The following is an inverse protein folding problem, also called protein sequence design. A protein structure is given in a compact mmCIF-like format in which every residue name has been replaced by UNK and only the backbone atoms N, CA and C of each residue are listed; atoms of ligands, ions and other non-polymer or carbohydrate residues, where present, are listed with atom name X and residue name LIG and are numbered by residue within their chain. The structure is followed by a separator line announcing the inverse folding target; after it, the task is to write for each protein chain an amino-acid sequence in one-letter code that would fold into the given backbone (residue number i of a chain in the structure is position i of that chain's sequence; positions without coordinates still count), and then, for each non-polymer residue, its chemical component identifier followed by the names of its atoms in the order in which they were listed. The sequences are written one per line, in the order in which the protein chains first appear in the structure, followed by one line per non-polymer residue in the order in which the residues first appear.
data_IF_435786293327
#
_entry.id   IF_435786293327
#
_cell.length_a   1.000
_cell.length_b   1.000
_cell.length_c   1.000
_cell.angle_alpha   90.00
_cell.angle_beta   90.00
_cell.angle_gamma   90.00
#
_symmetry.space_group_name_H-M   'P 1'
#
loop_
_entity.id
_entity.type
_entity.pdbx_description
1 polymer ?
#
# COMPACT_ATOMS: atom_id res chain seq x y z
N UNK A 1 -32.66 15.06 -11.83
CA UNK A 1 -31.40 15.68 -11.85
C UNK A 1 -30.15 14.79 -11.61
N UNK A 2 -29.18 14.68 -12.49
CA UNK A 2 -27.69 13.92 -12.17
C UNK A 2 -27.24 14.56 -11.46
N UNK A 3 -26.99 13.32 -10.56
CA UNK A 3 -25.90 13.64 -9.24
C UNK A 3 -24.47 13.75 -9.98
N UNK A 4 -24.07 15.39 -9.24
CA UNK A 4 -22.73 15.43 -9.69
C UNK A 4 -22.06 14.53 -9.19
N UNK A 5 -21.37 14.09 -10.28
CA UNK A 5 -19.79 13.13 -9.93
C UNK A 5 -18.67 13.63 -9.02
N UNK A 6 -18.30 13.14 -8.00
CA UNK A 6 -17.79 13.94 -6.90
C UNK A 6 -15.59 13.46 -7.65
N UNK A 7 -15.14 14.35 -8.04
CA UNK A 7 -13.63 14.53 -8.02
C UNK A 7 -12.84 14.11 -7.42
N UNK A 8 -12.31 13.11 -7.80
CA UNK A 8 -11.19 11.99 -6.71
C UNK A 8 -9.78 12.11 -7.37
N UNK A 9 -8.64 13.31 -6.68
CA UNK A 9 -7.04 13.05 -6.99
C UNK A 9 -6.40 12.19 -6.49
N UNK A 10 -6.03 11.30 -7.01
CA UNK A 10 -5.60 9.70 -6.76
C UNK A 10 -3.54 10.57 -6.79
N UNK A 11 -3.15 10.60 -5.27
CA UNK A 11 -1.83 11.04 -5.61
C UNK A 11 -0.45 9.84 -5.49
N UNK A 12 0.12 8.75 -6.28
CA UNK A 12 1.08 8.30 -5.72
C UNK A 12 2.12 8.58 -6.21
N UNK A 13 3.67 8.68 -6.08
CA UNK A 13 4.83 7.59 -6.58
C UNK A 13 5.57 6.38 -6.69
N UNK A 14 3.98 5.87 -6.35
CA UNK A 14 4.97 4.16 -5.66
C UNK A 14 5.20 3.67 -6.93
N UNK A 15 4.45 4.04 -8.58
CA UNK A 15 4.74 3.31 -9.74
C UNK A 15 6.22 3.50 -9.92
N UNK A 16 7.16 4.38 -9.62
CA UNK A 16 8.32 5.16 -10.09
C UNK A 16 9.31 4.20 -9.44
N UNK A 17 9.11 3.33 -8.49
CA UNK A 17 9.90 1.96 -8.04
C UNK A 17 9.26 0.57 -8.02
N UNK A 18 10.36 0.07 -8.99
CA UNK A 18 9.55 -1.32 -8.70
C UNK A 18 9.31 -2.21 -8.05
N UNK A 19 8.80 -3.33 -8.08
CA UNK A 19 8.59 -4.27 -6.77
C UNK A 19 8.30 -3.75 -5.73
N UNK A 20 7.67 -2.22 -5.52
CA UNK A 20 6.88 -2.36 -4.27
C UNK A 20 5.38 -2.62 -4.26
N UNK A 21 4.43 -3.64 -3.17
CA UNK A 21 3.23 -3.37 -2.35
C UNK A 21 2.22 -2.90 -2.92
N UNK A 22 2.85 -1.65 -2.84
CA UNK A 22 2.05 -0.45 -2.24
C UNK A 22 1.66 0.04 -3.81
N UNK A 23 2.61 -0.01 -4.87
CA UNK A 23 2.26 0.23 -6.30
C UNK A 23 1.01 -0.75 -6.61
N UNK A 24 1.23 -1.80 -6.68
CA UNK A 24 0.19 -3.01 -6.73
C UNK A 24 -1.12 -2.81 -5.98
N UNK A 25 -1.01 -2.55 -4.83
CA UNK A 25 -2.42 -2.24 -3.96
C UNK A 25 -3.25 -0.57 -4.72
N UNK A 26 -1.99 0.55 -4.40
CA UNK A 26 -3.00 1.63 -5.29
C UNK A 26 -3.31 1.45 -7.17
N UNK A 27 -2.39 0.58 -7.68
CA UNK A 27 -3.08 0.35 -8.88
C UNK A 27 -4.60 -0.32 -8.71
N UNK A 28 -4.47 -1.47 -7.98
CA UNK A 28 -5.99 -2.20 -8.27
C UNK A 28 -7.12 -1.61 -7.41
N UNK A 29 -6.46 -0.60 -6.29
CA UNK A 29 -7.72 0.43 -6.11
C UNK A 29 -8.17 1.49 -6.92
N UNK A 30 -6.93 1.73 -7.99
CA UNK A 30 -7.80 2.96 -8.92
C UNK A 30 -8.72 1.84 -9.91
N UNK A 31 -7.87 0.84 -10.45
CA UNK A 31 -8.98 -0.14 -10.83
C UNK A 31 -10.08 -0.02 -10.26
N UNK A 32 -10.66 -0.78 -9.14
CA UNK A 32 -11.60 -0.59 -8.71
C UNK A 32 -12.78 0.78 -8.38
N UNK A 33 -12.35 1.64 -8.41
CA UNK A 33 -13.01 3.02 -8.56
C UNK A 33 -13.49 3.07 -9.58
N UNK A 34 -13.04 2.68 -11.16
CA UNK A 34 -13.31 3.03 -11.90
C UNK A 34 -14.04 2.34 -12.53
N UNK A 35 -14.18 1.32 -11.73
CA UNK A 35 -15.10 0.00 -12.49
C UNK A 35 -16.18 -0.08 -11.44
N UNK A 36 -16.26 -0.01 -9.87
CA UNK A 36 -17.38 0.08 -9.23
C UNK A 36 -18.05 1.37 -8.96
N UNK A 37 -17.46 2.44 -9.42
CA UNK A 37 -17.88 3.65 -9.09
C UNK A 37 -18.00 4.80 -10.31
N UNK A 38 -17.88 4.51 -11.06
CA UNK A 38 -17.71 5.12 -12.40
C UNK A 38 -19.14 6.26 -12.51
N UNK A 39 -20.25 5.76 -12.39
CA UNK A 39 -21.33 6.80 -11.92
C UNK A 39 -21.68 7.81 -11.05
N UNK A 40 -20.70 7.69 -10.12
CA UNK A 40 -20.75 8.24 -8.63
C UNK A 40 -19.30 9.44 -8.50
N UNK A 41 -18.45 8.68 -9.25
CA UNK A 41 -16.86 9.40 -9.41
C UNK A 41 -16.24 9.96 -10.30
N UNK A 42 -15.30 10.53 -10.54
CA UNK A 42 -14.25 11.21 -11.63
C UNK A 42 -12.85 11.03 -11.21
N UNK A 43 -12.22 9.88 -11.16
CA UNK A 43 -10.98 9.59 -10.77
C UNK A 43 -10.17 10.10 -11.62
N UNK A 44 -8.74 10.88 -10.63
CA UNK A 44 -7.68 11.60 -11.58
C UNK A 44 -6.44 10.90 -10.99
N UNK A 45 -5.41 11.02 -11.58
CA UNK A 45 -4.00 10.49 -10.75
C UNK A 45 -2.72 11.00 -11.27
N UNK A 46 -2.41 11.80 -9.99
CA UNK A 46 -0.93 12.95 -10.07
C UNK A 46 -0.99 14.12 -10.71
N UNK A 47 -2.54 14.52 -11.60
CA UNK A 47 -2.68 15.74 -11.78
C UNK A 47 -2.88 16.90 -10.78
N UNK A 48 -1.91 17.77 -11.05
CA UNK A 48 -2.05 19.44 -10.76
C UNK A 48 -3.51 20.19 -10.92
N UNK A 49 -4.58 19.33 -10.76
CA UNK A 49 -5.84 19.85 -10.94
C UNK A 49 -6.82 20.17 -9.69
N UNK A 50 -8.00 20.61 -9.57
CA UNK A 50 -9.02 20.94 -8.26
C UNK A 50 -9.53 19.61 -8.32
N UNK A 51 -9.74 19.11 -6.97
CA UNK A 51 -10.49 17.55 -6.69
C UNK A 51 -11.47 18.24 -5.58
N UNK A 52 -12.34 17.47 -5.21
CA UNK A 52 -13.22 17.11 -4.22
C UNK A 52 -12.72 16.69 -2.94
N UNK A 53 -12.10 15.57 -3.68
CA UNK A 53 -10.96 14.65 -2.40
C UNK A 53 -9.79 14.41 -3.05
N UNK A 54 -8.51 14.34 -2.08
CA UNK A 54 -7.26 14.06 -2.52
C UNK A 54 -7.30 13.30 -1.95
N UNK A 55 -6.44 11.63 -2.33
CA UNK A 55 -6.56 10.68 -1.58
C UNK A 55 -4.48 10.76 -1.86
N UNK A 56 -3.96 10.50 -0.48
CA UNK A 56 -2.83 10.51 -0.76
C UNK A 56 -1.91 9.07 -0.74
N UNK A 57 -1.36 8.52 -1.62
CA UNK A 57 -1.04 6.65 -1.52
C UNK A 57 0.88 6.91 -0.90
N UNK A 58 1.60 7.85 -1.13
CA UNK A 58 2.89 8.12 -0.63
C UNK A 58 2.96 9.63 -0.07
N UNK A 59 4.08 9.74 0.69
CA UNK A 59 4.10 11.26 1.49
C UNK A 59 5.66 12.20 0.93
N UNK A 60 5.66 11.99 0.13
CA UNK A 60 6.34 12.56 -1.23
C UNK A 60 6.50 14.39 -0.21
N UNK A 61 7.79 14.97 -0.59
CA UNK A 61 7.49 16.14 -0.23
C UNK A 61 6.87 16.94 -1.35
N UNK A 62 6.65 17.02 -2.27
CA UNK A 62 5.65 17.38 -2.91
C UNK A 62 4.21 17.43 -2.93
N UNK A 63 4.12 16.35 -2.33
CA UNK A 63 2.64 15.95 -2.10
C UNK A 63 2.47 16.67 -0.42
N UNK A 64 3.34 16.88 0.50
CA UNK A 64 3.22 17.30 1.91
C UNK A 64 3.17 18.65 1.65
N UNK A 65 3.92 19.96 0.73
CA UNK A 65 3.55 20.75 0.45
C UNK A 65 2.21 21.18 -0.59
N UNK A 66 1.21 20.26 -1.30
CA UNK A 66 0.67 20.48 -1.83
C UNK A 66 -1.28 20.41 -0.81
N UNK A 67 -0.66 19.87 0.15
CA UNK A 67 -1.44 19.91 1.64
C UNK A 67 -2.05 20.91 1.95
N UNK A 68 -1.15 22.07 1.56
CA UNK A 68 -1.25 23.58 2.31
C UNK A 68 -2.15 24.36 1.35
N UNK A 69 -2.51 23.61 -0.19
CA UNK A 69 -3.60 24.36 -1.03
C UNK A 69 -5.01 23.83 -0.62
N UNK A 70 -5.83 24.35 0.35
CA UNK A 70 -6.51 24.07 0.71
C UNK A 70 -7.82 23.95 -0.39
N UNK A 71 -7.81 25.27 -1.07
CA UNK A 71 -8.89 25.59 -2.35
C UNK A 71 -8.63 24.16 -3.17
N UNK A 72 -7.40 23.86 -3.49
CA UNK A 72 -6.78 22.75 -4.69
C UNK A 72 -7.39 21.21 -4.42
N UNK A 73 -7.15 21.10 -2.70
CA UNK A 73 -6.93 19.59 -2.70
C UNK A 73 -8.28 18.97 -1.81
N UNK A 74 -9.33 19.98 -1.97
CA UNK A 74 -10.41 19.75 -1.50
C UNK A 74 -10.22 18.71 0.02
N UNK A 75 -11.20 17.76 0.33
CA UNK A 75 -10.80 16.54 1.39
C UNK A 75 -9.34 15.93 1.05
N UNK A 76 -8.64 15.75 2.33
CA UNK A 76 -7.32 15.32 2.07
C UNK A 76 -7.80 14.16 3.22
N UNK A 77 -7.46 12.86 2.33
CA UNK A 77 -7.22 11.49 2.82
C UNK A 77 -6.39 11.09 2.63
N UNK A 78 -5.22 10.23 3.89
CA UNK A 78 -4.29 9.90 3.66
C UNK A 78 -4.25 7.87 4.08
N UNK A 79 -3.29 7.61 3.03
CA UNK A 79 -3.56 5.92 2.90
C UNK A 79 -2.33 5.47 3.68
N UNK A 80 -2.57 5.18 4.99
CA UNK A 80 -1.08 4.64 5.51
C UNK A 80 -0.46 3.43 5.01
N UNK A 81 0.38 3.31 4.13
CA UNK A 81 1.19 1.58 4.04
C UNK A 81 2.19 1.42 4.96
N UNK A 82 2.70 2.18 5.56
CA UNK A 82 3.99 2.81 6.29
C UNK A 82 4.21 3.13 7.65
N UNK A 83 4.71 3.05 8.29
CA UNK A 83 4.99 4.14 9.39
C UNK A 83 6.56 3.96 9.94
N UNK A 84 6.98 5.14 10.35
CA UNK A 84 8.41 5.71 10.80
C UNK A 84 9.55 3.97 11.36
N UNK A 85 8.80 3.25 12.30
CA UNK A 85 9.16 2.39 12.66
C UNK A 85 9.26 1.26 12.09
N UNK A 86 8.57 1.23 10.59
CA UNK A 86 8.44 -0.10 9.46
C UNK A 86 9.68 0.23 8.73
N UNK A 87 10.46 1.91 8.72
CA UNK A 87 10.90 2.22 7.79
C UNK A 87 12.26 1.71 7.74
N UNK A 88 12.66 1.84 9.47
CA UNK A 88 14.08 1.36 9.76
C UNK A 88 14.37 0.22 9.51
N UNK A 89 13.72 -0.41 9.26
CA UNK A 89 14.28 -1.91 8.72
C UNK A 89 14.53 -1.80 7.30
N UNK A 90 13.96 -0.99 6.44
CA UNK A 90 13.86 -0.78 5.08
C UNK A 90 14.55 0.50 4.54
N UNK A 91 15.03 0.99 5.47
CA UNK A 91 16.02 2.39 4.99
C UNK A 91 17.12 2.29 5.73
N UNK A 92 18.19 2.54 5.58
CA UNK A 92 19.40 3.18 5.97
C UNK A 92 19.20 4.32 6.86
N UNK A 93 18.33 4.94 7.44
CA UNK A 93 18.59 6.34 8.06
C UNK A 93 19.57 6.32 9.21
N UNK A 94 20.41 7.72 8.72
CA UNK A 94 20.86 8.09 9.85
C UNK A 94 20.52 8.36 11.31
N UNK A 95 20.91 7.83 12.44
CA UNK A 95 20.31 7.87 13.67
C UNK A 95 19.76 9.33 13.97
N UNK A 96 20.98 10.40 13.45
CA UNK A 96 20.72 11.90 13.84
C UNK A 96 19.20 12.19 13.00
N UNK A 97 18.70 11.39 11.77
CA UNK A 97 17.75 12.09 10.84
C UNK A 97 16.40 10.99 10.84
N UNK A 98 16.47 9.99 12.71
CA UNK A 98 15.70 9.39 12.47
C UNK A 98 14.35 10.24 13.00
N UNK A 99 14.69 11.17 13.89
CA UNK A 99 13.51 12.07 13.97
C UNK A 99 13.03 13.37 13.38
N UNK A 100 13.84 13.79 12.77
CA UNK A 100 13.46 14.51 11.42
C UNK A 100 12.31 13.79 10.84
N UNK A 101 13.03 12.36 10.39
CA UNK A 101 11.93 11.38 9.44
C UNK A 101 10.65 11.51 10.40
N UNK A 102 10.70 11.04 11.60
CA UNK A 102 9.54 10.79 12.75
C UNK A 102 8.37 11.45 12.40
N UNK A 103 9.14 12.60 12.73
CA UNK A 103 8.00 14.60 12.93
C UNK A 103 7.72 14.40 11.41
N UNK A 104 8.27 14.42 10.23
CA UNK A 104 7.96 14.82 8.88
C UNK A 104 6.58 13.60 8.88
N UNK A 105 6.57 12.85 8.95
CA UNK A 105 5.80 11.72 8.57
C UNK A 105 4.17 11.93 9.67
N UNK A 106 4.67 12.00 10.51
CA UNK A 106 3.25 11.96 11.18
C UNK A 106 3.15 13.45 11.09
N UNK A 107 3.84 14.59 11.07
CA UNK A 107 3.42 15.89 10.20
C UNK A 107 2.43 15.46 9.19
N UNK A 108 2.56 14.84 8.25
CA UNK A 108 1.86 14.98 6.85
C UNK A 108 0.37 14.63 7.27
N UNK A 109 0.32 12.84 8.24
CA UNK A 109 -0.30 12.64 8.38
C UNK A 109 -1.38 13.51 8.94
N UNK A 110 -0.94 14.10 10.24
CA UNK A 110 -1.82 15.11 10.96
C UNK A 110 -2.77 15.70 10.25
N UNK A 111 -2.21 16.58 9.09
CA UNK A 111 -2.48 17.19 8.24
C UNK A 111 -3.99 16.24 7.11
N UNK A 112 -3.64 15.15 7.45
CA UNK A 112 -5.23 14.70 6.24
C UNK A 112 -6.52 14.70 7.49
N UNK A 113 -7.53 14.95 6.97
CA UNK A 113 -8.99 14.72 7.55
C UNK A 113 -8.81 13.20 8.00
N UNK A 114 -8.79 12.35 7.06
CA UNK A 114 -8.93 10.92 7.23
C UNK A 114 -7.89 10.31 6.76
N UNK A 115 -7.82 9.17 7.69
CA UNK A 115 -6.57 8.33 6.96
C UNK A 115 -7.01 6.60 7.25
N UNK A 116 -6.65 6.18 6.08
CA UNK A 116 -7.05 4.84 6.14
C UNK A 116 -5.73 3.72 6.41
N UNK A 117 -5.52 3.08 7.10
CA UNK A 117 -4.59 2.19 7.78
C UNK A 117 -5.05 0.91 7.50
N UNK A 118 -4.01 0.37 6.76
CA UNK A 118 -3.96 -1.31 5.66
C UNK A 118 -3.71 -2.29 6.68
N UNK A 119 -3.10 -2.31 8.32
CA UNK A 119 -2.49 -2.77 9.07
C UNK A 119 -3.32 -2.07 10.37
N UNK A 120 -4.13 -2.85 10.96
CA UNK A 120 -4.59 -2.30 12.10
C UNK A 120 -3.86 -1.78 13.50
N UNK A 121 -2.85 -2.30 13.83
CA UNK A 121 -1.76 -1.89 14.37
C UNK A 121 -0.89 -0.40 14.08
N UNK A 122 -1.11 0.18 13.00
CA UNK A 122 -1.03 1.50 12.43
C UNK A 122 -1.73 2.12 13.65
N UNK A 123 -2.85 1.78 13.72
CA UNK A 123 -3.87 2.82 14.66
C UNK A 123 -3.09 2.91 15.68
N UNK A 124 -2.63 2.35 16.74
CA UNK A 124 -2.13 2.80 18.25
C UNK A 124 -1.11 3.67 18.15
N UNK A 125 0.11 3.35 17.11
CA UNK A 125 1.06 3.97 16.81
C UNK A 125 0.49 5.54 16.28
N UNK A 126 -0.36 5.54 15.78
CA UNK A 126 -0.87 6.75 15.36
C UNK A 126 -1.63 7.68 16.23
N UNK A 127 -2.47 6.79 16.85
CA UNK A 127 -2.99 8.11 17.73
C UNK A 127 -1.78 8.10 19.32
N UNK A 128 -0.86 7.38 19.47
CA UNK A 128 0.37 7.68 20.57
C UNK A 128 1.21 8.80 19.49
N UNK A 129 0.88 9.18 18.41
CA UNK A 129 1.05 9.92 17.96
C UNK A 129 0.78 11.48 17.65
N UNK A 130 -0.74 11.37 18.41
CA UNK A 130 -1.44 12.23 18.34
C UNK A 130 -2.54 12.82 17.49
N UNK A 131 -3.07 11.84 16.52
CA UNK A 131 -4.03 11.69 15.92
C UNK A 131 -4.85 11.58 16.29
N UNK A 132 -6.25 12.13 16.21
CA UNK A 132 -8.00 11.61 17.00
C UNK A 132 -7.76 10.43 16.34
N UNK A 133 -8.43 9.26 17.08
CA UNK A 133 -8.53 7.76 16.25
C UNK A 133 -9.94 7.70 16.03
N UNK A 134 -10.70 8.54 16.03
CA UNK A 134 -12.10 8.85 14.76
C UNK A 134 -11.43 9.21 13.23
N UNK A 135 -10.64 9.58 13.35
CA UNK A 135 -10.00 10.22 11.90
C UNK A 135 -9.75 8.77 11.25
N UNK A 136 -9.45 7.96 11.65
CA UNK A 136 -8.44 6.49 11.66
C UNK A 136 -9.65 5.47 11.48
N UNK A 137 -9.30 4.99 9.76
CA UNK A 137 -9.98 3.44 9.80
C UNK A 137 -9.00 2.49 9.21
N UNK A 138 -9.16 1.06 9.63
CA UNK A 138 -8.75 0.11 9.15
C UNK A 138 -9.43 -0.33 7.73
N UNK A 139 -8.95 -0.62 6.59
CA UNK A 139 -9.69 -0.93 5.34
C UNK A 139 -8.24 -1.48 4.81
N UNK A 140 -8.03 -3.28 4.95
CA UNK A 140 -7.22 -4.20 4.59
C UNK A 140 -6.72 -4.17 3.38
N UNK A 141 -5.98 -4.50 2.20
CA UNK A 141 -5.76 -4.24 1.00
C UNK A 141 -6.50 -5.63 0.75
N UNK A 142 -7.37 -5.39 -0.60
CA UNK A 142 -8.20 -6.23 -1.50
C UNK A 142 -7.23 -7.00 -2.63
N UNK A 143 -7.40 -8.10 -2.97
CA UNK A 143 -7.04 -9.09 -3.87
C UNK A 143 -8.04 -9.04 -5.09
N UNK A 144 -8.16 -8.73 -6.36
CA UNK A 144 -9.15 -9.13 -7.31
C UNK A 144 -9.13 -11.10 -7.36
N UNK A 145 -10.40 -11.06 -7.07
CA UNK A 145 -10.49 -12.59 -7.42
C UNK A 145 -10.64 -13.28 -8.62
N UNK A 146 -11.00 -12.52 -9.62
CA UNK A 146 -10.94 -12.77 -10.84
C UNK A 146 -9.71 -13.47 -11.29
N UNK A 147 -8.77 -12.61 -10.93
CA UNK A 147 -7.22 -12.63 -10.86
C UNK A 147 -6.15 -13.72 -10.40
N UNK A 148 -6.79 -13.68 -8.75
CA UNK A 148 -6.18 -14.71 -8.05
C UNK A 148 -6.87 -15.32 -7.16
N UNK A 149 -6.78 -17.14 -8.36
CA UNK A 149 -7.64 -17.49 -7.28
C UNK A 149 -7.30 -19.42 -8.12
N UNK A 150 -7.44 -19.89 -6.84
CA UNK A 150 -7.15 -21.67 -7.09
C UNK A 150 -7.22 -21.83 -8.63
N UNK A 151 -6.20 -22.34 -9.42
CA UNK A 151 -5.96 -23.08 -10.75
C UNK A 151 -6.69 -24.19 -10.65
N UNK A 152 -7.37 -25.10 -11.90
CA UNK A 152 -7.83 -26.11 -12.08
C UNK A 152 -6.98 -27.23 -11.49
N UNK A 153 -7.65 -28.69 -11.23
CA UNK A 153 -6.46 -29.59 -10.81
C UNK A 153 -5.75 -30.12 -12.10
N UNK A 154 -6.38 -30.04 -13.24
CA UNK A 154 -5.43 -30.36 -14.32
C UNK A 154 -4.30 -29.57 -14.85
N UNK A 155 -4.66 -27.92 -14.77
CA UNK A 155 -3.55 -27.06 -14.54
C UNK A 155 -2.36 -27.23 -14.04
N UNK A 156 -2.75 -27.49 -12.51
CA UNK A 156 -1.75 -27.49 -11.50
C UNK A 156 -0.66 -28.69 -11.47
N UNK A 157 -1.43 -29.85 -12.81
CA UNK A 157 -0.38 -31.20 -12.63
C UNK A 157 0.13 -31.07 -13.59
N UNK A 158 -0.14 -30.20 -15.15
CA UNK A 158 0.89 -29.92 -15.67
C UNK A 158 2.01 -29.09 -15.12
N UNK A 159 1.22 -27.74 -14.41
CA UNK A 159 2.57 -27.14 -14.16
C UNK A 159 3.37 -27.54 -13.49
N UNK A 160 2.94 -28.53 -12.14
CA UNK A 160 4.02 -29.70 -11.91
C UNK A 160 4.82 -30.56 -12.29
N UNK A 161 4.15 -31.26 -13.76
CA UNK A 161 5.37 -31.65 -14.72
C UNK A 161 6.21 -30.87 -15.36
N UNK A 162 5.77 -29.49 -16.29
CA UNK A 162 6.77 -28.39 -16.54
C UNK A 162 7.89 -28.00 -15.26
N UNK A 163 7.47 -28.09 -14.11
CA UNK A 163 8.65 -28.18 -13.15
C UNK A 163 9.45 -29.27 -12.60
N UNK A 164 9.34 -30.48 -13.08
CA UNK A 164 9.96 -31.57 -12.58
C UNK A 164 9.55 -32.16 -11.15
N UNK A 165 8.20 -31.58 -10.68
CA UNK A 165 7.81 -32.08 -9.27
C UNK A 165 6.89 -33.60 -9.88
N UNK A 166 7.17 -34.14 -8.57
CA UNK A 166 6.28 -35.53 -8.51
C UNK A 166 4.78 -34.60 -7.68
N UNK A 167 4.11 -35.62 -7.50
CA UNK A 167 2.66 -35.23 -7.02
C UNK A 167 2.41 -35.14 -5.44
N UNK A 168 3.75 -36.31 -5.30
CA UNK A 168 4.29 -36.49 -3.38
C UNK A 168 4.53 -35.67 -3.07
N UNK A 169 5.68 -34.15 -4.08
CA UNK A 169 6.13 -33.20 -3.22
C UNK A 169 5.10 -32.08 -2.73
N UNK A 170 5.77 -31.69 -1.21
CA UNK A 170 5.33 -30.31 -0.83
C UNK A 170 6.29 -29.65 -0.88
N UNK A 171 5.75 -28.66 -1.53
CA UNK A 171 6.19 -27.51 -1.73
C UNK A 171 6.03 -26.37 -0.69
N UNK A 172 7.08 -25.71 -0.42
CA UNK A 172 7.33 -24.12 0.37
C UNK A 172 7.81 -23.31 -0.60
N UNK A 173 7.19 -21.87 -0.46
CA UNK A 173 7.21 -20.95 -1.34
C UNK A 173 7.56 -19.74 -0.83
N UNK A 174 8.53 -19.00 -1.10
CA UNK A 174 8.93 -17.53 -0.57
C UNK A 174 8.71 -16.93 -1.50
N UNK A 175 7.77 -15.80 -1.72
CA UNK A 175 7.74 -14.51 -2.46
C UNK A 175 7.61 -13.29 -1.68
N UNK A 176 8.89 -12.52 -2.79
CA UNK A 176 9.12 -10.98 -1.77
C UNK A 176 10.32 -10.63 -2.34
N UNK A 177 11.05 -9.21 -2.18
CA UNK A 177 11.92 -8.96 -2.37
C UNK A 177 13.04 -9.74 -1.53
N UNK A 178 14.53 -9.80 -1.84
CA UNK A 178 15.50 -10.38 -1.23
C UNK A 178 16.02 -9.43 -0.65
N UNK A 179 15.78 -9.39 0.93
CA UNK A 179 15.79 -8.46 1.82
C UNK A 179 15.39 -9.40 3.58
N UNK A 180 16.36 -9.25 4.55
CA UNK A 180 16.71 -9.80 5.40
C UNK A 180 15.41 -9.50 6.30
N UNK A 181 14.74 -8.36 6.36
CA UNK A 181 13.76 -7.82 6.82
C UNK A 181 12.54 -8.96 6.27
N UNK A 182 12.75 -9.89 4.67
CA UNK A 182 11.64 -10.68 4.70
C UNK A 182 11.96 -12.42 5.17
N UNK A 183 13.31 -12.39 5.76
CA UNK A 183 13.01 -13.52 6.29
C UNK A 183 14.25 -14.20 5.24
N UNK A 184 14.58 -13.77 4.28
CA UNK A 184 14.95 -14.54 3.69
C UNK A 184 16.48 -15.95 4.01
N UNK A 185 17.05 -15.18 5.31
CA UNK A 185 18.14 -15.89 5.42
C UNK A 185 16.89 -17.53 6.39
N UNK A 186 15.93 -17.00 7.34
CA UNK A 186 15.54 -18.17 7.49
C UNK A 186 14.77 -19.06 6.54
N UNK A 187 14.46 -18.55 5.60
CA UNK A 187 13.96 -19.10 4.45
C UNK A 187 15.23 -20.65 4.03
N UNK A 188 16.21 -19.66 3.41
CA UNK A 188 17.39 -20.38 3.07
C UNK A 188 18.04 -21.38 4.25
N UNK A 189 17.72 -21.23 5.47
CA UNK A 189 18.27 -22.06 6.61
C UNK A 189 16.82 -23.33 6.54
N UNK A 190 15.48 -23.09 6.32
CA UNK A 190 14.90 -23.98 6.28
C UNK A 190 15.01 -25.19 5.23
N UNK A 191 15.43 -24.65 3.87
CA UNK A 191 15.94 -25.57 2.90
C UNK A 191 16.81 -26.24 2.81
N UNK A 192 17.93 -25.72 3.75
CA UNK A 192 19.26 -26.72 4.60
C UNK A 192 18.47 -27.61 5.35
N UNK A 193 17.37 -27.70 6.37
CA UNK A 193 17.53 -28.14 7.01
C UNK A 193 15.99 -29.65 6.61
N UNK A 194 15.53 -29.43 5.33
CA UNK A 194 14.31 -29.96 4.97
C UNK A 194 14.98 -30.73 4.38
N UNK A 195 14.66 -32.53 4.32
CA UNK A 195 15.24 -33.61 3.84
C UNK A 195 14.64 -33.39 2.19
N UNK A 196 15.43 -33.41 1.38
CA UNK A 196 15.43 -33.71 -0.18
C UNK A 196 14.72 -34.31 -0.74
#
# INVERSE_FOLDING_TARGET
MEKKKLRINMLSSSEKVAGQGVSGAYRELVRLLHRAAKDQLIVTENLPIEADVTHFHTIDFPYYLSTFQKKRSGRKIGYVHFLPATLEGSLKIPFFLKGIVKRYVFSFYNRMEHLVVVNPMFIEDLVAAGIPREKVTYIPNFVNKEKWHPLPQEEVVRLRTDLGLSDNQFIVVGAGQVQKRKGIDDFIRLAEELPQ
#
